data_IF_757365089920
#
_entry.id   IF_757365089920
#
_cell.length_a   1.000
_cell.length_b   1.000
_cell.length_c   1.000
_cell.angle_alpha   90.00
_cell.angle_beta   90.00
_cell.angle_gamma   90.00
#
_symmetry.space_group_name_H-M   'P 1'
#
loop_
_entity.id
_entity.type
_entity.pdbx_description
1 polymer ?
#
# COMPACT_ATOMS: atom_id res chain seq x y z
N UNK A 1 12.53 -20.35 -6.00
CA UNK A 1 10.99 -19.83 -5.40
C UNK A 1 11.12 -17.86 -5.76
N UNK A 2 10.31 -17.20 -6.33
CA UNK A 2 10.63 -15.79 -6.48
C UNK A 2 10.75 -15.29 -4.94
N UNK A 3 11.77 -14.50 -4.57
CA UNK A 3 12.24 -13.67 -3.18
C UNK A 3 10.82 -12.71 -3.31
N UNK A 4 10.24 -13.00 -2.19
CA UNK A 4 8.71 -12.43 -1.80
C UNK A 4 9.72 -10.84 -0.81
N UNK A 5 9.99 -9.94 -2.14
CA UNK A 5 10.33 -8.59 -0.72
C UNK A 5 9.83 -7.27 -0.72
N UNK A 6 9.95 -6.97 0.32
CA UNK A 6 9.13 -5.38 0.33
C UNK A 6 9.73 -4.31 -0.33
N UNK A 7 9.60 -3.66 -1.27
CA UNK A 7 9.89 -2.62 -1.83
C UNK A 7 9.42 -1.36 -1.51
N UNK A 8 10.13 -0.33 -1.06
CA UNK A 8 10.05 0.84 -0.44
C UNK A 8 9.59 1.94 -2.09
N UNK A 9 8.42 2.74 -1.63
CA UNK A 9 7.63 3.72 -2.30
C UNK A 9 6.83 4.64 -1.94
N UNK A 10 6.25 5.33 -2.94
CA UNK A 10 5.82 6.85 -2.63
C UNK A 10 4.69 6.87 -3.18
N UNK A 11 3.52 7.34 -2.82
CA UNK A 11 2.35 7.45 -3.50
C UNK A 11 2.61 8.13 -4.94
N UNK A 12 3.10 8.92 -5.08
CA UNK A 12 3.74 9.28 -6.88
C UNK A 12 4.30 8.83 -7.50
N UNK A 13 4.78 7.30 -7.05
CA UNK A 13 5.67 6.36 -7.99
C UNK A 13 5.42 5.46 -8.77
N UNK A 14 5.10 4.61 -9.47
CA UNK A 14 4.96 3.44 -9.78
C UNK A 14 5.85 1.90 -8.96
N UNK A 15 4.46 1.42 -8.61
CA UNK A 15 4.83 0.11 -8.35
C UNK A 15 5.55 -1.01 -8.71
N UNK A 16 6.15 -1.95 -8.16
CA UNK A 16 6.51 -3.43 -9.04
C UNK A 16 5.21 -4.32 -9.75
N UNK A 17 5.86 -4.71 -10.77
CA UNK A 17 4.78 -5.20 -11.64
C UNK A 17 4.33 -6.96 -11.15
N UNK A 18 5.13 -7.70 -10.03
CA UNK A 18 5.12 -8.14 -9.50
C UNK A 18 4.18 -8.08 -8.01
N UNK A 19 4.14 -6.89 -8.18
CA UNK A 19 2.99 -6.40 -6.61
C UNK A 19 1.67 -7.63 -6.29
N UNK A 20 1.71 -7.78 -5.20
CA UNK A 20 0.29 -8.28 -4.36
C UNK A 20 -1.08 -7.88 -4.80
N UNK A 21 -1.77 -8.12 -5.62
CA UNK A 21 -3.41 -7.42 -5.74
C UNK A 21 -3.94 -8.39 -4.55
N UNK A 22 -4.67 -7.19 -3.56
CA UNK A 22 -5.40 -7.59 -2.37
C UNK A 22 -6.41 -7.26 -2.36
N UNK A 23 -7.11 -6.99 -3.32
CA UNK A 23 -8.93 -6.54 -3.61
C UNK A 23 -8.72 -5.80 -4.89
N UNK A 24 -9.94 -5.12 -4.93
CA UNK A 24 -10.66 -3.95 -5.87
C UNK A 24 -11.85 -3.02 -5.24
N UNK A 25 -11.23 -1.88 -5.22
CA UNK A 25 -12.19 -1.00 -4.54
C UNK A 25 -13.24 -0.48 -5.74
N UNK A 26 -14.35 -0.05 -4.94
CA UNK A 26 -16.19 -0.43 -5.40
C UNK A 26 -16.03 0.69 -6.94
N UNK A 27 -14.90 1.42 -7.03
CA UNK A 27 -14.78 1.94 -8.33
C UNK A 27 -14.07 0.92 -9.61
N UNK A 28 -13.71 -0.12 -9.27
CA UNK A 28 -12.89 -1.15 -10.10
C UNK A 28 -11.43 -1.04 -9.54
N UNK A 29 -10.89 0.18 -8.93
CA UNK A 29 -9.52 0.50 -8.91
C UNK A 29 -9.16 -0.57 -8.19
N UNK A 30 -7.82 -1.23 -8.42
CA UNK A 30 -7.20 -2.38 -7.73
C UNK A 30 -6.11 -1.75 -6.75
N UNK A 31 -5.99 -2.51 -5.70
CA UNK A 31 -6.08 -2.49 -4.53
C UNK A 31 -4.49 -3.63 -4.27
N UNK A 32 -3.48 -3.15 -4.06
CA UNK A 32 -2.73 -4.02 -3.27
C UNK A 32 -1.71 -3.77 -2.23
N UNK A 33 -1.39 -4.74 -1.49
CA UNK A 33 -1.43 -5.05 -0.24
C UNK A 33 0.28 -4.29 -0.37
N UNK A 34 0.15 -2.92 0.96
CA UNK A 34 1.48 -2.64 1.41
C UNK A 34 1.26 -3.14 3.48
N UNK A 35 2.82 -2.08 3.23
CA UNK A 35 3.01 -1.58 5.05
C UNK A 35 3.31 -0.35 5.16
N UNK A 36 3.28 0.14 6.16
CA UNK A 36 4.02 1.57 6.18
C UNK A 36 4.19 2.04 7.81
N UNK A 37 5.05 2.82 8.30
CA UNK A 37 5.23 2.78 9.37
C UNK A 37 4.01 4.17 9.46
N UNK A 38 3.65 3.63 10.94
CA UNK A 38 2.61 5.11 11.16
C UNK A 38 2.50 5.05 12.99
N UNK A 39 2.38 5.95 13.92
CA UNK A 39 2.49 6.15 15.13
C UNK A 39 3.67 4.92 15.78
N UNK A 40 4.64 4.67 15.49
CA UNK A 40 5.59 3.99 16.01
C UNK A 40 5.60 2.53 15.85
N UNK A 41 4.56 2.24 14.91
CA UNK A 41 4.39 0.86 14.77
C UNK A 41 4.65 0.19 13.25
N UNK A 42 4.62 -0.75 12.46
CA UNK A 42 4.49 -1.27 11.35
C UNK A 42 3.65 -1.79 10.66
N UNK A 43 2.48 -1.48 10.51
CA UNK A 43 1.12 -1.35 10.01
C UNK A 43 0.85 -1.56 8.30
N UNK A 44 -0.49 -2.71 7.87
CA UNK A 44 -0.91 -3.10 7.44
C UNK A 44 -1.18 -1.83 6.46
N UNK A 45 -1.42 -1.91 4.98
CA UNK A 45 -1.16 -0.29 4.32
C UNK A 45 -2.03 -0.94 2.46
N UNK A 46 -3.31 -0.40 2.80
CA UNK A 46 -3.79 -0.50 0.91
C UNK A 46 -3.30 0.53 0.40
N UNK A 47 -3.05 0.08 -0.21
CA UNK A 47 -1.95 1.25 -1.93
C UNK A 47 -2.78 1.19 -3.06
N UNK A 48 -3.26 2.13 -3.63
CA UNK A 48 -3.61 2.16 -4.59
C UNK A 48 -3.25 3.13 -5.89
N UNK A 49 -2.61 2.78 -6.63
CA UNK A 49 -1.73 3.35 -7.71
C UNK A 49 -2.44 4.16 -8.27
N UNK A 50 -3.57 3.89 -8.83
CA UNK A 50 -4.77 4.69 -9.40
C UNK A 50 -5.22 5.43 -9.06
N UNK A 51 -5.09 5.56 -7.67
CA UNK A 51 -5.33 6.95 -6.85
C UNK A 51 -4.28 7.68 -5.88
N UNK A 52 -2.86 7.18 -6.25
CA UNK A 52 -1.69 7.99 -6.23
C UNK A 52 -2.12 7.88 -3.99
N UNK A 53 -2.61 6.95 -3.60
CA UNK A 53 -2.54 6.50 -2.15
C UNK A 53 -2.01 5.19 -1.70
N UNK A 54 -1.56 5.54 -0.55
CA UNK A 54 -1.76 4.50 0.43
C UNK A 54 -2.08 4.83 1.89
N UNK A 55 -3.13 4.02 2.68
CA UNK A 55 -3.37 4.01 3.43
C UNK A 55 -3.30 3.05 4.78
N UNK A 56 -3.41 3.73 6.02
CA UNK A 56 -3.43 2.55 7.15
C UNK A 56 -4.43 2.98 8.10
N UNK A 57 -5.03 1.59 8.54
CA UNK A 57 -5.97 1.97 9.64
C UNK A 57 -5.76 2.00 11.02
N UNK A 58 -6.29 3.43 11.20
CA UNK A 58 -5.14 3.82 12.75
C UNK A 58 -6.68 4.41 13.38
N UNK A 59 -7.18 4.02 15.01
CA UNK A 59 -7.49 5.04 15.42
C UNK A 59 -9.35 4.72 14.61
N UNK A 60 -9.74 3.79 14.57
CA UNK A 60 -10.71 4.35 13.15
C UNK A 60 -11.36 5.12 12.71
N UNK A 61 -9.88 5.44 11.78
CA UNK A 61 -9.51 6.05 10.55
C UNK A 61 -8.61 5.64 9.32
N UNK A 62 -8.77 6.07 8.05
CA UNK A 62 -7.71 5.80 7.03
C UNK A 62 -6.96 6.84 7.29
N UNK A 63 -5.83 6.80 7.63
CA UNK A 63 -4.75 7.73 7.69
C UNK A 63 -3.70 7.25 5.88
N UNK A 64 -4.07 8.40 5.63
CA UNK A 64 -2.86 8.70 4.47
C UNK A 64 -1.63 8.54 4.54
N UNK A 65 -0.70 7.85 4.18
CA UNK A 65 0.74 7.56 3.94
C UNK A 65 1.27 7.48 2.84
N UNK A 66 2.30 8.85 2.53
CA UNK A 66 2.97 8.86 1.47
C UNK A 66 4.55 8.13 1.17
N UNK A 67 4.72 7.21 2.27
CA UNK A 67 5.71 6.66 2.09
C UNK A 67 5.48 5.26 2.75
N UNK A 68 5.42 3.92 1.93
CA UNK A 68 5.12 2.93 2.21
C UNK A 68 6.21 1.59 1.72
N UNK A 69 6.04 0.39 2.02
CA UNK A 69 6.19 -0.55 1.24
C UNK A 69 5.11 -1.52 0.84
N UNK A 70 5.97 -1.97 -0.81
CA UNK A 70 4.65 -2.65 -1.44
C UNK A 70 5.13 -3.96 -1.44
N UNK A 71 4.53 -4.98 -1.43
CA UNK A 71 4.88 -6.14 -1.86
C UNK A 71 4.50 -7.00 -3.16
#
# INVERSE_FOLDING_TARGET
MPEYRWVDSTASSSIPSDALEGGVDVDGTKIYVGKARYNNDEMPAKVIPGKRAAFVSYAGKEIFVNKFQVK
#
